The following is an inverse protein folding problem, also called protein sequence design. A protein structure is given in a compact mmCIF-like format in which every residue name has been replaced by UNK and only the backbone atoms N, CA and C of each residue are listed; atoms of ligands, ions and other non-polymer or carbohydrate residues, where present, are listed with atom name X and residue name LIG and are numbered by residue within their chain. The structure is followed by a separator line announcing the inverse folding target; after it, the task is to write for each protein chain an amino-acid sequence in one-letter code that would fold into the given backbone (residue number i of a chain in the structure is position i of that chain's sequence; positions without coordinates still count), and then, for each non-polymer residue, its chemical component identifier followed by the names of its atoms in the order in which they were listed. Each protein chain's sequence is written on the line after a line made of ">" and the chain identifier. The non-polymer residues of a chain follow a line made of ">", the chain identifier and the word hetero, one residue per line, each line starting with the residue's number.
data_IF_843215291256
#
_entry.id   IF_843215291256
#
_cell.length_a   1.000
_cell.length_b   1.000
_cell.length_c   1.000
_cell.angle_alpha   90.00
_cell.angle_beta   90.00
_cell.angle_gamma   90.00
#
_symmetry.space_group_name_H-M   'P 1'
#
loop_
_entity.id
_entity.type
_entity.pdbx_description
1 polymer ?
#
# COMPACT_ATOMS: atom_id res chain seq x y z
N UNK A 1 26.81 33.01 -16.08
CA UNK A 1 26.51 34.46 -15.75
C UNK A 1 24.77 33.33 -15.69
N UNK A 2 24.58 33.64 -13.92
CA UNK A 2 23.67 32.97 -13.60
C UNK A 2 22.45 32.76 -14.08
N UNK A 3 21.93 31.53 -14.23
CA UNK A 3 19.54 31.61 -14.49
C UNK A 3 19.55 31.67 -12.74
N UNK A 4 19.01 32.89 -12.80
CA UNK A 4 18.04 33.30 -11.70
C UNK A 4 16.71 31.67 -11.37
N UNK A 5 17.57 31.67 -10.24
CA UNK A 5 16.38 30.27 -9.51
C UNK A 5 15.30 31.49 -8.76
N UNK A 6 14.23 31.47 -9.71
CA UNK A 6 13.12 32.00 -8.99
C UNK A 6 13.13 31.61 -7.55
N UNK A 7 13.09 32.27 -6.25
CA UNK A 7 13.18 31.92 -5.25
C UNK A 7 11.31 32.22 -4.83
N UNK A 8 10.62 31.91 -5.06
CA UNK A 8 9.47 31.29 -4.21
C UNK A 8 9.18 30.89 -2.97
N UNK A 9 9.63 31.95 -2.37
CA UNK A 9 9.36 31.66 -1.18
C UNK A 9 8.00 31.04 -0.51
N UNK A 10 7.88 29.75 -0.54
CA UNK A 10 6.46 28.93 -0.29
C UNK A 10 5.79 29.53 0.92
N UNK A 11 4.72 30.04 1.07
CA UNK A 11 4.33 30.52 2.42
C UNK A 11 4.01 29.29 2.72
N UNK A 12 4.08 28.29 3.63
CA UNK A 12 3.48 27.06 4.30
C UNK A 12 2.25 27.41 5.03
N UNK A 13 1.52 27.71 4.40
CA UNK A 13 -0.09 28.35 4.79
C UNK A 13 -0.72 26.76 5.75
N UNK A 14 -0.28 27.23 7.16
CA UNK A 14 -0.76 26.34 8.27
C UNK A 14 -2.39 26.25 8.38
N UNK A 15 -2.71 25.38 7.53
CA UNK A 15 -4.24 24.29 7.39
C UNK A 15 -4.25 23.60 8.63
N UNK A 16 -5.68 23.71 8.78
CA UNK A 16 -6.01 22.95 10.23
C UNK A 16 -6.35 21.84 9.59
N UNK A 17 -6.16 20.55 10.89
CA UNK A 17 -6.21 19.52 10.21
C UNK A 17 -7.53 18.90 9.68
N UNK A 18 -8.25 19.39 10.12
CA UNK A 18 -9.83 19.73 9.88
C UNK A 18 -10.25 20.19 8.69
N UNK A 19 -9.73 20.95 8.69
CA UNK A 19 -9.86 21.47 6.88
C UNK A 19 -9.75 20.46 5.83
N UNK A 20 -8.29 20.05 5.88
CA UNK A 20 -7.42 19.03 5.22
C UNK A 20 -8.39 17.94 5.62
N UNK A 21 -8.94 17.19 6.38
CA UNK A 21 -9.78 16.04 6.36
C UNK A 21 -11.39 16.33 5.75
N UNK A 22 -11.94 17.72 5.57
CA UNK A 22 -12.80 17.73 4.74
C UNK A 22 -12.89 17.87 3.42
N UNK A 23 -11.44 18.39 2.78
CA UNK A 23 -11.11 18.90 1.46
C UNK A 23 -10.52 17.17 0.69
N UNK A 24 -10.50 16.77 1.64
CA UNK A 24 -9.73 15.04 1.28
C UNK A 24 -11.41 14.12 1.01
N UNK A 25 -11.83 14.37 2.10
CA UNK A 25 -13.49 12.90 2.56
C UNK A 25 -14.29 13.91 1.50
N UNK A 26 -14.66 15.32 1.70
CA UNK A 26 -16.16 15.74 0.88
C UNK A 26 -15.61 16.68 -0.62
N UNK A 27 -14.83 16.84 -0.74
CA UNK A 27 -14.11 17.30 -2.02
C UNK A 27 -13.53 16.39 -3.08
N UNK A 28 -12.67 15.63 -2.54
CA UNK A 28 -11.94 14.66 -2.85
C UNK A 28 -12.58 13.67 -3.45
N UNK A 29 -13.42 13.17 -2.60
CA UNK A 29 -14.04 11.71 -1.99
C UNK A 29 -13.12 10.69 -2.04
N UNK A 30 -11.72 10.65 -1.16
CA UNK A 30 -10.96 10.16 -1.04
C UNK A 30 -11.70 8.68 0.63
N UNK A 31 -11.12 8.21 0.36
CA UNK A 31 -11.63 7.65 1.78
C UNK A 31 -10.20 6.90 2.23
N UNK A 32 -9.57 7.08 3.40
CA UNK A 32 -8.37 6.11 3.93
C UNK A 32 -9.14 4.60 3.90
N UNK A 33 -7.57 3.89 3.03
CA UNK A 33 -7.27 2.80 3.34
C UNK A 33 -6.80 2.22 4.62
N UNK A 34 -6.90 1.08 4.88
CA UNK A 34 -5.86 0.27 6.01
C UNK A 34 -4.74 0.12 4.34
N UNK A 35 -4.24 0.52 4.91
CA UNK A 35 -2.21 0.17 4.71
C UNK A 35 -1.94 -0.90 4.94
N UNK A 36 -2.16 -2.23 4.55
CA UNK A 36 -1.17 -3.59 5.09
C UNK A 36 0.18 -3.23 4.70
N UNK A 37 0.84 -3.48 6.45
CA UNK A 37 2.34 -3.15 5.96
C UNK A 37 2.95 -4.31 4.86
N UNK A 38 3.53 -3.77 3.76
CA UNK A 38 4.00 -4.47 3.15
C UNK A 38 5.52 -4.62 3.19
N UNK A 39 6.41 -5.41 3.14
CA UNK A 39 7.58 -5.53 4.02
C UNK A 39 8.43 -4.90 3.21
N UNK A 40 8.79 -4.96 1.49
CA UNK A 40 9.41 -3.88 0.91
C UNK A 40 8.69 -2.86 0.16
N UNK A 41 9.23 -2.11 -0.19
CA UNK A 41 9.40 -1.36 -1.23
C UNK A 41 10.20 -1.46 -2.91
N UNK A 42 8.59 -1.77 -3.51
CA UNK A 42 8.83 -2.34 -4.84
C UNK A 42 9.71 -1.27 -5.50
N UNK A 43 10.74 -1.84 -6.58
CA UNK A 43 11.30 -1.09 -7.76
C UNK A 43 9.98 -1.20 -9.11
N UNK A 44 10.34 0.19 -9.78
CA UNK A 44 9.72 -0.35 -11.02
C UNK A 44 9.34 -1.67 -11.56
N UNK A 45 10.38 -2.14 -12.10
CA UNK A 45 10.72 -3.28 -12.92
C UNK A 45 9.92 -4.57 -11.92
N UNK A 46 10.16 -4.72 -10.69
CA UNK A 46 9.33 -5.84 -9.51
C UNK A 46 7.70 -5.62 -9.87
N UNK A 47 7.46 -4.10 -9.82
CA UNK A 47 6.10 -3.79 -9.98
C UNK A 47 5.66 -4.53 -11.25
N UNK A 48 6.31 -4.07 -12.47
CA UNK A 48 6.37 -4.92 -13.62
C UNK A 48 6.13 -5.97 -13.96
N UNK A 49 7.11 -6.74 -13.14
CA UNK A 49 7.12 -8.42 -13.51
C UNK A 49 5.90 -8.77 -12.70
N UNK A 50 5.30 -8.52 -11.58
CA UNK A 50 3.64 -8.71 -10.98
C UNK A 50 2.95 -8.82 -11.86
N UNK A 51 2.45 -7.34 -12.53
CA UNK A 51 1.95 -7.06 -13.16
C UNK A 51 1.51 -8.33 -14.38
N UNK A 52 2.58 -8.40 -15.15
CA UNK A 52 3.10 -9.67 -16.64
C UNK A 52 2.52 -11.10 -15.77
N UNK A 53 2.97 -11.15 -14.37
CA UNK A 53 3.00 -12.85 -13.95
C UNK A 53 1.77 -12.88 -13.96
N UNK A 54 0.45 -11.68 -13.07
CA UNK A 54 -0.22 -11.66 -12.86
C UNK A 54 -1.47 -11.71 -14.13
N UNK A 55 -1.24 -11.27 -15.02
CA UNK A 55 -2.20 -11.33 -15.97
C UNK A 55 -1.69 -12.67 -16.88
N UNK A 56 -0.80 -13.17 -17.01
CA UNK A 56 -0.48 -14.23 -17.27
C UNK A 56 -1.00 -15.50 -16.36
N UNK A 57 -0.98 -15.42 -15.47
CA UNK A 57 -2.28 -16.50 -14.80
C UNK A 57 -3.37 -16.20 -14.50
N UNK A 58 -4.20 -14.92 -14.76
CA UNK A 58 -5.36 -14.19 -15.22
C UNK A 58 -5.74 -15.25 -16.47
N UNK A 59 -5.09 -14.97 -17.34
CA UNK A 59 -5.14 -15.89 -18.57
C UNK A 59 -5.36 -16.96 -18.74
N UNK A 60 -4.16 -17.81 -17.77
CA UNK A 60 -4.22 -19.69 -17.66
C UNK A 60 -5.32 -19.81 -17.11
N UNK A 61 -6.24 -19.38 -15.62
CA UNK A 61 -7.68 -19.58 -15.03
C UNK A 61 -8.92 -19.24 -15.70
N UNK A 62 -8.87 -18.39 -17.03
CA UNK A 62 -9.98 -18.26 -17.46
C UNK A 62 -10.13 -19.36 -18.43
N UNK A 63 -9.11 -19.84 -19.26
CA UNK A 63 -8.67 -21.23 -20.24
C UNK A 63 -8.64 -22.03 -19.21
N UNK A 64 -8.74 -22.54 -18.18
CA UNK A 64 -8.65 -23.47 -17.66
C UNK A 64 -9.58 -23.73 -17.05
N UNK A 65 -11.03 -25.13 -16.94
CA UNK A 65 -11.76 -25.21 -15.63
C UNK A 65 -11.17 -24.84 -14.39
N UNK A 66 -12.78 -24.65 -13.06
CA UNK A 66 -12.39 -24.04 -12.20
C UNK A 66 -11.50 -24.96 -11.43
N UNK A 67 -11.46 -26.21 -11.89
CA UNK A 67 -10.39 -28.07 -11.09
C UNK A 67 -9.12 -27.48 -11.53
N UNK A 68 -8.35 -26.33 -12.43
CA UNK A 68 -7.15 -26.06 -12.17
C UNK A 68 -6.32 -25.47 -10.51
N UNK A 69 -7.32 -24.53 -9.99
CA UNK A 69 -6.86 -24.08 -8.77
C UNK A 69 -7.52 -24.98 -7.75
N UNK A 70 -8.12 -26.32 -7.92
CA UNK A 70 -8.16 -27.47 -6.86
C UNK A 70 -6.90 -28.24 -6.29
N UNK A 71 -5.75 -28.36 -8.01
CA UNK A 71 -4.49 -28.50 -7.82
C UNK A 71 -3.29 -27.78 -7.37
N UNK A 72 -3.58 -26.55 -7.29
CA UNK A 72 -3.06 -25.83 -6.34
C UNK A 72 -2.29 -25.91 -5.34
N UNK A 73 -1.40 -26.07 -4.91
CA UNK A 73 -0.78 -26.59 -3.29
C UNK A 73 0.04 -25.26 -2.92
N UNK A 74 -0.01 -24.19 -2.09
CA UNK A 74 0.86 -22.67 -1.99
C UNK A 74 1.26 -23.52 -0.82
N UNK A 75 2.75 -23.32 -0.24
CA UNK A 75 3.24 -23.63 1.21
C UNK A 75 4.05 -22.41 1.29
N UNK A 76 4.13 -21.56 2.33
CA UNK A 76 4.69 -20.83 2.93
C UNK A 76 5.45 -21.20 4.11
N UNK A 77 6.76 -20.06 4.58
CA UNK A 77 7.58 -20.68 5.89
C UNK A 77 6.99 -19.83 7.04
N UNK A 78 6.42 -19.84 7.63
CA UNK A 78 5.50 -19.15 9.16
C UNK A 78 6.94 -19.27 10.22
N UNK A 79 7.87 -18.51 10.37
CA UNK A 79 8.86 -18.97 11.54
C UNK A 79 7.86 -18.10 12.43
N UNK A 80 7.92 -19.59 13.61
CA UNK A 80 7.66 -18.98 14.50
C UNK A 80 8.80 -18.46 15.76
N UNK A 81 8.78 -17.17 15.89
CA UNK A 81 9.65 -16.57 17.15
C UNK A 81 9.10 -16.72 18.58
N UNK A 82 9.80 -17.52 19.14
CA UNK A 82 9.42 -18.17 20.27
C UNK A 82 9.39 -16.84 21.34
N UNK A 83 9.66 -15.69 20.98
CA UNK A 83 8.91 -14.13 21.44
C UNK A 83 7.50 -13.86 21.60
N UNK A 84 7.33 -14.63 19.92
CA UNK A 84 5.31 -14.32 20.31
C UNK A 84 4.49 -15.46 20.98
N UNK A 85 5.35 -16.51 21.88
CA UNK A 85 4.36 -17.08 22.62
C UNK A 85 4.49 -16.92 24.18
N UNK A 86 5.38 -15.51 24.39
CA UNK A 86 5.30 -15.01 25.78
C UNK A 86 4.64 -14.16 25.54
N UNK A 87 4.69 -12.82 24.97
CA UNK A 87 3.59 -11.83 24.56
C UNK A 87 2.28 -12.04 24.22
N UNK A 88 1.69 -12.31 25.25
CA UNK A 88 0.04 -12.46 25.14
C UNK A 88 0.17 -11.46 26.10
N UNK A 89 0.17 -10.38 25.85
CA UNK A 89 -0.47 -9.09 26.72
C UNK A 89 -0.16 -8.00 26.17
N UNK A 90 -1.16 -6.89 25.88
CA UNK A 90 -0.91 -6.06 24.92
C UNK A 90 -0.30 -4.56 25.49
N UNK A 91 0.86 -4.03 24.96
CA UNK A 91 0.86 -2.74 24.48
C UNK A 91 2.00 -2.14 23.65
N UNK A 92 2.18 -1.44 23.23
CA UNK A 92 3.47 -0.56 22.83
C UNK A 92 4.57 -0.40 21.43
N UNK A 93 4.04 -0.04 20.81
CA UNK A 93 4.18 1.11 19.81
C UNK A 93 6.04 0.89 18.88
N UNK A 94 6.19 0.07 17.78
CA UNK A 94 7.56 0.73 17.17
C UNK A 94 7.40 1.27 15.67
N UNK A 95 7.55 2.90 16.10
CA UNK A 95 7.91 3.54 14.47
C UNK A 95 7.95 2.73 13.13
N UNK A 96 6.93 2.89 12.87
CA UNK A 96 7.21 2.86 11.02
C UNK A 96 6.02 3.78 9.95
N UNK A 97 6.52 4.13 9.15
CA UNK A 97 6.14 5.22 7.99
C UNK A 97 5.41 4.54 7.64
N UNK A 98 4.04 5.03 8.34
CA UNK A 98 2.55 4.64 7.43
C UNK A 98 2.92 5.23 5.81
N UNK A 99 2.63 4.56 4.61
CA UNK A 99 2.13 5.26 3.68
C UNK A 99 0.45 4.56 3.37
N UNK A 100 -0.44 6.09 3.79
CA UNK A 100 -1.59 6.19 3.53
C UNK A 100 -1.86 6.27 2.07
N UNK A 101 -2.60 5.54 1.13
CA UNK A 101 -2.61 5.03 -0.17
C UNK A 101 -4.16 5.64 0.15
N UNK A 102 -5.11 6.92 -0.41
CA UNK A 102 -6.01 7.47 -0.53
C UNK A 102 -6.54 6.80 -2.60
N UNK A 103 -7.52 5.64 -2.14
CA UNK A 103 -8.15 5.68 -3.45
C UNK A 103 -9.45 6.56 -3.32
N UNK A 104 -10.44 6.81 -4.55
CA UNK A 104 -11.20 7.04 -4.96
C UNK A 104 -11.79 6.27 -5.18
N UNK A 105 -13.55 6.05 -4.51
CA UNK A 105 -14.19 5.06 -4.68
C UNK A 105 -15.00 5.28 -5.98
N UNK A 106 -14.66 4.95 -6.92
CA UNK A 106 -15.19 4.71 -8.23
C UNK A 106 -16.73 4.25 -8.03
N UNK A 107 -17.78 5.15 -9.71
CA UNK A 107 -18.77 4.75 -9.49
C UNK A 107 -19.72 3.64 -9.40
#
# INVERSE_FOLDING_TARGET
>A
MSTEYDERSGRQKEISTERVHHIIHEYLGMRKLCAMWVPCELTFDQKQRRVDDSEQYLKMIKRKKPEFLHRYVTTDETVISLRSLIYSHPFGLRNASSFTVFSRSGP
#
